data_IF_492765027739
#
_entry.id   IF_492765027739
#
_cell.length_a   1.000
_cell.length_b   1.000
_cell.length_c   1.000
_cell.angle_alpha   90.00
_cell.angle_beta   90.00
_cell.angle_gamma   90.00
#
_symmetry.space_group_name_H-M   'P 1'
#
loop_
_entity.id
_entity.type
_entity.pdbx_description
1 polymer ?
#
# COMPACT_ATOMS: atom_id res chain seq x y z
N UNK A 1 8.47 3.42 15.91
CA UNK A 1 8.16 3.90 14.92
C UNK A 1 7.69 5.36 14.27
N UNK A 2 7.45 6.12 14.65
CA UNK A 2 8.03 7.85 14.01
C UNK A 2 9.13 8.07 14.67
N UNK A 3 9.01 8.29 15.38
CA UNK A 3 10.58 8.96 16.42
C UNK A 3 11.64 8.24 16.34
N UNK A 4 11.76 6.93 15.75
CA UNK A 4 12.84 5.84 15.20
C UNK A 4 13.44 6.40 13.71
N UNK A 5 12.16 6.90 12.77
CA UNK A 5 12.82 7.69 11.87
C UNK A 5 13.72 8.22 11.74
N UNK A 6 14.68 8.08 10.66
CA UNK A 6 15.94 8.67 10.58
C UNK A 6 15.56 10.90 10.11
N UNK A 7 14.51 11.01 9.51
CA UNK A 7 13.59 12.00 8.94
C UNK A 7 12.89 12.62 9.97
N UNK A 8 12.47 11.79 11.11
CA UNK A 8 11.37 12.70 11.80
C UNK A 8 11.65 13.83 12.69
N UNK A 9 13.50 14.04 13.55
CA UNK A 9 13.99 14.64 14.16
C UNK A 9 14.12 16.03 13.03
N UNK A 10 14.39 15.75 11.79
CA UNK A 10 14.81 16.94 11.29
C UNK A 10 13.70 17.53 10.75
N UNK A 11 12.75 17.13 10.08
CA UNK A 11 11.61 17.75 10.01
C UNK A 11 10.58 18.26 11.07
N UNK A 12 11.06 18.20 12.10
CA UNK A 12 10.38 19.01 13.21
C UNK A 12 11.23 19.94 13.76
N UNK A 13 12.53 19.76 13.34
CA UNK A 13 13.77 21.08 13.94
C UNK A 13 13.24 21.82 12.61
N UNK A 14 13.24 21.27 11.18
CA UNK A 14 13.00 22.42 10.04
C UNK A 14 12.01 23.38 10.23
N UNK A 15 10.60 22.60 10.51
CA UNK A 15 9.80 23.26 10.67
C UNK A 15 9.30 24.39 12.06
N UNK A 16 10.48 24.12 13.02
CA UNK A 16 10.50 24.83 14.31
C UNK A 16 11.28 26.26 13.97
N UNK A 17 12.42 26.02 13.48
CA UNK A 17 13.04 26.91 13.15
C UNK A 17 12.53 27.98 12.41
N UNK A 18 11.63 27.84 11.29
CA UNK A 18 10.98 29.52 10.45
C UNK A 18 10.50 30.30 11.71
N UNK A 19 11.16 31.35 11.28
CA UNK A 19 10.80 32.54 12.00
C UNK A 19 8.92 33.13 11.61
N UNK A 20 8.42 33.00 13.06
CA UNK A 20 7.02 33.78 13.12
C UNK A 20 7.56 34.92 13.86
N UNK A 21 6.74 36.23 13.38
CA UNK A 21 6.49 37.40 13.91
C UNK A 21 5.85 37.39 14.93
N UNK A 22 5.20 37.85 16.02
CA UNK A 22 3.84 38.33 17.24
C UNK A 22 3.96 38.36 18.20
N UNK A 23 3.25 38.04 18.99
CA UNK A 23 2.80 37.62 20.18
C UNK A 23 3.41 36.39 20.60
N UNK A 24 4.12 36.31 21.74
CA UNK A 24 5.01 35.10 22.26
C UNK A 24 4.01 33.93 22.41
N UNK A 25 2.47 33.90 22.75
CA UNK A 25 1.38 33.06 22.39
C UNK A 25 1.21 32.30 21.10
N UNK A 26 1.24 33.89 20.10
CA UNK A 26 0.90 33.99 18.47
C UNK A 26 2.09 32.82 17.85
N UNK A 27 3.56 32.74 18.49
CA UNK A 27 4.89 32.85 17.76
C UNK A 27 4.64 31.23 18.26
N UNK A 28 4.02 30.59 19.13
CA UNK A 28 4.30 29.48 19.71
C UNK A 28 3.18 28.48 19.10
N UNK A 29 1.89 29.51 19.05
CA UNK A 29 0.85 28.29 18.44
C UNK A 29 0.78 28.55 16.86
N UNK A 30 1.21 28.85 16.25
CA UNK A 30 1.89 28.90 14.86
C UNK A 30 3.16 27.70 14.44
N UNK A 31 3.87 27.84 15.38
CA UNK A 31 5.37 27.17 15.14
C UNK A 31 4.54 25.54 15.38
N UNK A 32 3.44 25.24 16.55
CA UNK A 32 2.98 23.77 16.43
C UNK A 32 2.19 23.68 15.36
N UNK A 33 1.32 24.60 14.76
CA UNK A 33 0.58 24.78 13.64
C UNK A 33 1.38 23.57 12.43
N UNK A 34 2.30 25.14 12.11
CA UNK A 34 3.54 24.62 11.07
C UNK A 34 4.18 22.98 11.04
N UNK A 35 4.74 23.17 12.20
CA UNK A 35 4.98 20.77 12.93
C UNK A 35 4.27 20.49 12.56
N UNK A 36 2.71 20.71 13.15
CA UNK A 36 1.94 19.71 13.03
C UNK A 36 1.56 19.62 11.30
N UNK A 37 1.66 20.52 10.78
CA UNK A 37 1.65 20.42 8.90
C UNK A 37 2.79 19.57 8.15
N UNK A 38 3.84 20.01 8.38
CA UNK A 38 5.00 19.44 7.68
C UNK A 38 4.88 17.96 8.49
N UNK A 39 4.86 17.30 9.62
CA UNK A 39 4.39 16.06 10.32
C UNK A 39 3.31 15.15 9.26
N UNK A 40 1.98 15.87 9.27
CA UNK A 40 0.97 15.52 8.19
C UNK A 40 1.60 15.08 6.94
N UNK A 41 2.22 15.64 6.25
CA UNK A 41 2.82 15.95 4.76
C UNK A 41 3.40 14.78 4.75
N UNK A 42 4.57 15.02 5.81
CA UNK A 42 5.99 14.14 5.80
C UNK A 42 5.53 12.20 5.96
N UNK A 43 4.12 12.32 7.10
CA UNK A 43 3.43 11.18 7.20
C UNK A 43 2.90 10.65 5.88
N UNK A 44 2.74 11.05 5.41
CA UNK A 44 1.75 10.74 3.77
C UNK A 44 2.76 10.84 2.80
N UNK A 45 3.73 11.20 2.63
CA UNK A 45 4.81 10.99 1.79
C UNK A 45 5.58 9.80 1.84
N UNK A 46 6.32 9.42 3.21
CA UNK A 46 7.25 8.47 3.54
C UNK A 46 6.81 7.14 3.89
N UNK A 47 5.06 7.58 4.67
CA UNK A 47 4.16 6.01 4.65
C UNK A 47 3.37 6.06 3.36
N UNK A 48 3.26 6.68 2.82
CA UNK A 48 2.16 6.84 2.03
C UNK A 48 0.78 7.01 2.31
N UNK A 49 -0.30 6.36 1.10
CA UNK A 49 -1.57 5.48 1.22
C UNK A 49 -1.58 4.55 1.54
N UNK A 50 -0.88 4.27 3.00
CA UNK A 50 -0.67 3.02 3.26
C UNK A 50 -1.99 2.12 2.97
N UNK A 51 -3.38 2.49 3.07
CA UNK A 51 -4.52 1.83 2.59
C UNK A 51 -4.79 1.73 0.99
N UNK A 52 -4.29 2.34 0.55
CA UNK A 52 -4.23 1.93 -1.05
C UNK A 52 -2.92 1.17 -1.40
N UNK A 53 -1.70 1.43 -1.00
CA UNK A 53 -0.72 -0.01 -1.09
C UNK A 53 -1.47 -0.89 -0.91
N UNK A 54 -2.22 -1.38 0.34
CA UNK A 54 -2.82 -2.26 0.93
C UNK A 54 -4.00 -2.60 -0.33
N UNK A 55 -4.28 -2.08 -0.94
CA UNK A 55 -5.58 -1.99 -1.41
C UNK A 55 -4.96 -2.93 -3.09
N UNK A 56 -3.88 -2.26 -3.73
CA UNK A 56 -3.44 -2.10 -4.59
C UNK A 56 -2.55 -4.22 -4.79
N UNK A 57 -1.78 -4.17 -3.57
CA UNK A 57 -1.62 -5.34 -3.29
C UNK A 57 -2.39 -6.60 -3.25
N UNK A 58 -3.50 -6.04 -2.30
CA UNK A 58 -4.66 -7.31 -1.80
C UNK A 58 -5.52 -7.33 -3.80
N UNK A 59 -5.68 -6.21 -4.40
CA UNK A 59 -6.21 -6.65 -5.66
C UNK A 59 -5.56 -7.00 -6.61
N UNK A 60 -3.57 -7.38 -6.42
CA UNK A 60 -3.01 -8.05 -7.30
C UNK A 60 -2.89 -9.62 -7.11
N UNK A 61 -3.00 -9.37 -5.88
CA UNK A 61 -3.17 -10.67 -5.14
C UNK A 61 -4.29 -11.78 -5.33
N UNK A 62 -5.67 -10.95 -5.45
CA UNK A 62 -6.92 -11.78 -5.92
C UNK A 62 -7.13 -11.97 -7.55
N UNK A 63 -6.12 -11.27 -8.05
CA UNK A 63 -5.86 -11.06 -10.15
C UNK A 63 -5.30 -12.74 -9.56
N UNK A 64 -4.05 -12.71 -9.15
CA UNK A 64 -3.08 -13.86 -9.21
C UNK A 64 -4.03 -15.20 -8.71
N UNK A 65 -4.71 -15.11 -7.87
CA UNK A 65 -5.74 -16.01 -7.45
C UNK A 65 -6.62 -16.49 -8.36
N UNK A 66 -7.29 -15.34 -9.24
CA UNK A 66 -8.00 -15.86 -10.06
C UNK A 66 -7.53 -16.42 -11.05
N UNK A 67 -6.35 -16.03 -11.59
CA UNK A 67 -5.95 -16.37 -13.22
C UNK A 67 -5.22 -18.18 -12.71
N UNK A 68 -5.31 -18.49 -11.18
CA UNK A 68 -4.76 -19.47 -11.21
C UNK A 68 -5.83 -20.52 -11.47
N UNK A 69 -6.88 -20.21 -11.02
CA UNK A 69 -8.39 -20.86 -10.08
C UNK A 69 -8.39 -21.24 -12.16
N UNK A 70 -8.09 -20.09 -12.75
CA UNK A 70 -9.45 -20.37 -14.25
C UNK A 70 -8.26 -21.72 -14.91
N UNK A 71 -6.89 -21.34 -14.59
CA UNK A 71 -5.54 -22.32 -15.05
C UNK A 71 -5.88 -23.51 -14.64
N UNK A 72 -6.55 -23.50 -13.93
CA UNK A 72 -6.01 -24.97 -12.88
C UNK A 72 -7.59 -25.47 -13.57
N UNK A 73 -8.65 -25.03 -13.59
CA UNK A 73 -10.08 -25.45 -14.44
C UNK A 73 -9.94 -25.77 -15.73
N UNK A 74 -9.14 -25.17 -16.61
CA UNK A 74 -8.97 -25.47 -18.09
C UNK A 74 -8.16 -26.97 -18.14
N UNK A 75 -6.88 -26.50 -17.86
CA UNK A 75 -6.30 -28.03 -17.37
C UNK A 75 -7.16 -29.79 -16.86
N UNK A 76 -7.70 -29.43 -15.77
CA UNK A 76 -9.43 -30.48 -15.41
C UNK A 76 -9.61 -30.92 -16.61
N UNK A 77 -10.63 -29.64 -17.08
CA UNK A 77 -11.51 -30.29 -18.45
C UNK A 77 -10.46 -30.34 -19.55
N UNK A 78 -9.51 -30.49 -20.08
CA UNK A 78 -8.63 -31.00 -20.89
C UNK A 78 -8.32 -32.33 -20.78
N UNK A 79 -8.00 -32.75 -19.12
CA UNK A 79 -7.96 -34.10 -18.78
C UNK A 79 -8.81 -35.22 -18.91
N UNK A 80 -9.90 -34.50 -18.37
CA UNK A 80 -11.09 -35.22 -18.63
C UNK A 80 -11.83 -35.49 -19.92
N UNK A 81 -11.71 -34.80 -21.35
CA UNK A 81 -11.98 -34.98 -22.50
C UNK A 81 -11.25 -35.97 -22.99
N UNK A 82 -9.40 -35.75 -22.51
CA UNK A 82 -8.84 -37.54 -23.06
C UNK A 82 -8.85 -37.80 -22.40
N UNK A 83 -9.16 -38.20 -21.26
CA UNK A 83 -9.92 -39.52 -20.77
C UNK A 83 -11.08 -40.38 -21.38
N UNK A 84 -11.77 -39.33 -21.88
CA UNK A 84 -13.42 -39.62 -22.44
C UNK A 84 -12.49 -40.43 -23.74
N UNK A 85 -11.93 -39.68 -24.70
CA UNK A 85 -11.68 -39.95 -26.06
C UNK A 85 -10.83 -41.44 -25.71
N UNK A 86 -10.01 -41.59 -24.73
CA UNK A 86 -9.36 -42.83 -24.32
C UNK A 86 -10.03 -44.15 -24.45
N UNK A 87 -11.42 -43.64 -23.31
CA UNK A 87 -12.15 -44.84 -23.35
C UNK A 87 -12.94 -45.23 -24.63
N UNK A 88 -13.36 -43.70 -25.47
CA UNK A 88 -14.23 -44.14 -26.63
C UNK A 88 -13.86 -45.04 -27.62
N UNK A 89 -12.39 -44.64 -27.80
CA UNK A 89 -11.45 -45.34 -28.39
C UNK A 89 -10.94 -47.32 -27.96
N UNK A 90 -11.66 -47.15 -26.54
CA UNK A 90 -11.21 -48.65 -26.10
C UNK A 90 -12.18 -49.18 -26.19
N UNK A 91 -13.82 -48.69 -26.58
CA UNK A 91 -14.80 -49.52 -26.44
C UNK A 91 -15.41 -49.54 -27.95
N UNK A 92 -14.35 -48.83 -29.23
CA UNK A 92 -14.80 -49.44 -30.48
C UNK A 92 -13.79 -50.40 -30.84
#
# INVERSE_FOLDING_TARGET
MWAEHNNFKSIIQSAWKEKVDGSSGYILTEKLRRTRKALKIWNKTEFGNVHQNIHDITAKIENMEKNLQDKWSDQVAMAIDQLNTQLNNNIS
#
